data_IF_652415585968
#
_entry.id   IF_652415585968
#
_cell.length_a   1.000
_cell.length_b   1.000
_cell.length_c   1.000
_cell.angle_alpha   90.00
_cell.angle_beta   90.00
_cell.angle_gamma   90.00
#
_symmetry.space_group_name_H-M   'P 1'
#
loop_
_entity.id
_entity.type
_entity.pdbx_description
1 polymer ?
#
# COMPACT_ATOMS: atom_id res chain seq x y z
N UNK A 1 -13.89 31.27 -28.05
CA UNK A 1 -14.26 29.62 -27.89
C UNK A 1 -12.97 28.67 -28.03
N UNK A 2 -12.62 28.35 -27.29
CA UNK A 2 -11.35 27.46 -27.07
C UNK A 2 -12.48 26.00 -26.47
N UNK A 3 -12.39 25.04 -27.85
CA UNK A 3 -12.86 23.71 -27.29
C UNK A 3 -12.23 23.17 -26.19
N UNK A 4 -12.60 22.91 -24.56
CA UNK A 4 -12.09 22.31 -23.68
C UNK A 4 -11.49 21.06 -24.46
N UNK A 5 -10.08 20.54 -24.25
CA UNK A 5 -9.63 19.09 -24.26
C UNK A 5 -10.53 18.52 -23.44
N UNK A 6 -11.60 17.36 -23.52
CA UNK A 6 -11.80 16.50 -22.38
C UNK A 6 -10.98 15.82 -22.20
N UNK A 7 -10.82 16.30 -20.78
CA UNK A 7 -9.84 15.61 -19.73
C UNK A 7 -10.32 13.96 -19.78
N UNK A 8 -9.99 13.33 -20.08
CA UNK A 8 -10.35 11.80 -20.18
C UNK A 8 -10.05 11.71 -19.04
N UNK A 9 -11.32 10.97 -18.29
CA UNK A 9 -11.07 10.54 -16.77
C UNK A 9 -10.58 9.25 -17.07
N UNK A 10 -9.73 8.70 -16.09
CA UNK A 10 -9.15 7.68 -16.14
C UNK A 10 -9.83 6.57 -15.05
N UNK A 11 -10.72 6.36 -15.85
CA UNK A 11 -11.07 4.62 -15.16
C UNK A 11 -10.38 3.42 -15.53
N UNK A 12 -10.16 2.94 -14.17
CA UNK A 12 -9.57 1.80 -14.47
C UNK A 12 -10.43 0.11 -15.09
N UNK A 13 -9.78 -0.32 -16.02
CA UNK A 13 -10.47 -1.09 -16.83
C UNK A 13 -11.09 -2.15 -16.41
N UNK A 14 -10.90 -2.80 -15.38
CA UNK A 14 -12.19 -3.18 -14.76
C UNK A 14 -13.63 -2.63 -14.11
N UNK A 15 -13.34 -0.86 -13.67
CA UNK A 15 -14.31 -0.27 -13.38
C UNK A 15 -15.25 0.06 -14.97
N UNK A 16 -14.63 0.19 -16.03
CA UNK A 16 -15.19 0.13 -17.12
C UNK A 16 -16.28 -1.43 -17.40
N UNK A 17 -15.54 -2.22 -17.40
CA UNK A 17 -16.09 -3.69 -17.67
C UNK A 17 -16.90 -3.56 -16.75
N UNK A 18 -17.12 -3.84 -15.58
CA UNK A 18 -18.66 -3.59 -14.21
C UNK A 18 -19.09 -3.27 -14.49
N UNK A 19 -19.23 -1.90 -15.03
CA UNK A 19 -20.08 -1.07 -15.67
C UNK A 19 -20.75 -1.28 -16.91
N UNK A 20 -19.84 -1.24 -17.90
CA UNK A 20 -21.02 -2.01 -19.32
C UNK A 20 -21.52 -3.12 -18.95
N UNK A 21 -21.12 -4.45 -17.99
CA UNK A 21 -21.56 -5.57 -17.63
C UNK A 21 -23.16 -5.12 -16.72
N UNK A 22 -23.19 -4.70 -16.14
CA UNK A 22 -24.59 -4.14 -15.16
C UNK A 22 -25.33 -3.12 -16.31
N UNK A 23 -25.11 -2.59 -17.30
CA UNK A 23 -25.83 -1.73 -17.90
C UNK A 23 -26.09 -2.64 -19.50
N UNK A 24 -25.41 -3.44 -19.94
CA UNK A 24 -25.63 -4.07 -21.01
C UNK A 24 -26.44 -5.19 -21.02
N UNK A 25 -26.27 -5.96 -19.63
CA UNK A 25 -26.56 -7.72 -19.58
C UNK A 25 -26.09 -8.37 -20.28
N UNK A 26 -24.81 -8.07 -20.67
CA UNK A 26 -23.97 -9.03 -21.06
C UNK A 26 -23.07 -9.69 -19.77
N UNK A 27 -22.31 -10.59 -20.20
CA UNK A 27 -21.26 -11.18 -19.05
C UNK A 27 -20.16 -10.85 -19.54
N UNK A 28 -19.36 -10.67 -18.54
CA UNK A 28 -18.18 -9.93 -18.61
C UNK A 28 -17.12 -10.47 -19.56
N UNK A 29 -17.20 -12.17 -19.69
CA UNK A 29 -16.47 -12.83 -21.15
C UNK A 29 -16.66 -12.20 -22.57
N UNK A 30 -17.94 -11.85 -22.57
CA UNK A 30 -18.19 -11.53 -23.94
C UNK A 30 -18.13 -9.90 -23.78
N UNK A 31 -17.83 -9.36 -22.95
CA UNK A 31 -17.44 -7.46 -23.33
C UNK A 31 -16.10 -7.68 -23.18
N UNK A 32 -15.28 -8.86 -22.50
CA UNK A 32 -13.53 -8.67 -22.59
C UNK A 32 -13.19 -9.57 -24.29
N UNK A 33 -14.05 -9.78 -24.70
CA UNK A 33 -13.74 -10.49 -26.38
C UNK A 33 -14.07 -9.38 -26.89
N UNK A 34 -15.05 -8.33 -26.81
CA UNK A 34 -15.46 -7.20 -28.03
C UNK A 34 -14.11 -6.39 -27.64
N UNK A 35 -13.77 -5.92 -26.86
CA UNK A 35 -12.38 -5.04 -26.45
C UNK A 35 -11.65 -5.64 -27.09
N UNK A 36 -11.09 -6.63 -26.76
CA UNK A 36 -9.78 -7.29 -27.53
C UNK A 36 -10.22 -7.56 -29.06
N UNK A 37 -11.01 -7.14 -30.00
CA UNK A 37 -11.39 -7.40 -31.25
C UNK A 37 -11.11 -6.24 -31.23
N UNK A 38 -11.49 -5.17 -30.72
CA UNK A 38 -11.35 -3.53 -30.82
C UNK A 38 -10.18 -3.39 -31.19
N UNK A 39 -9.30 -3.99 -29.84
CA UNK A 39 -7.85 -3.88 -29.73
C UNK A 39 -6.86 -4.16 -31.08
N UNK A 40 -7.41 -5.42 -31.68
CA UNK A 40 -6.98 -5.95 -32.68
C UNK A 40 -7.61 -4.85 -34.56
N UNK A 41 -8.78 -5.16 -34.51
CA UNK A 41 -9.07 -3.64 -35.59
C UNK A 41 -8.11 -2.40 -35.57
N UNK A 42 -8.22 -1.81 -34.35
CA UNK A 42 -7.12 -0.64 -34.04
C UNK A 42 -5.61 -0.96 -34.49
N UNK A 43 -5.24 -1.66 -34.32
CA UNK A 43 -3.94 -2.51 -34.63
C UNK A 43 -2.89 -1.62 -33.76
N UNK A 44 -3.03 -2.02 -32.23
CA UNK A 44 -2.40 -1.39 -31.28
C UNK A 44 -2.47 0.24 -30.96
N UNK A 45 -3.24 1.17 -31.69
CA UNK A 45 -3.26 2.31 -31.87
C UNK A 45 -3.99 2.86 -30.48
N UNK A 46 -4.73 1.75 -29.49
CA UNK A 46 -5.63 2.16 -28.40
C UNK A 46 -5.14 1.06 -27.77
N UNK A 47 -5.24 1.78 -25.85
CA UNK A 47 -5.22 0.77 -24.76
C UNK A 47 -6.21 0.03 -24.85
N UNK A 48 -6.35 -1.47 -23.74
CA UNK A 48 -7.09 -2.26 -23.44
C UNK A 48 -8.35 -1.40 -23.25
N UNK A 49 -8.00 -0.02 -22.22
CA UNK A 49 -8.97 1.13 -21.39
C UNK A 49 -9.83 2.01 -22.58
N UNK A 50 -8.74 2.26 -23.73
CA UNK A 50 -9.11 2.71 -25.03
C UNK A 50 -10.01 2.26 -25.47
N UNK A 51 -9.69 1.28 -25.92
CA UNK A 51 -10.68 -0.34 -26.46
C UNK A 51 -12.09 -0.06 -25.82
N UNK A 52 -11.91 -0.18 -24.30
CA UNK A 52 -13.15 -0.39 -23.30
C UNK A 52 -14.03 0.78 -23.94
N UNK A 53 -13.55 1.42 -23.51
CA UNK A 53 -14.57 2.88 -23.95
C UNK A 53 -15.07 2.82 -25.21
N UNK A 54 -14.69 2.68 -26.16
CA UNK A 54 -15.40 2.54 -27.77
C UNK A 54 -16.41 1.48 -27.10
N UNK A 55 -16.17 0.22 -26.69
CA UNK A 55 -17.38 -0.71 -26.73
C UNK A 55 -18.37 -0.20 -25.99
N UNK A 56 -17.96 0.45 -24.54
CA UNK A 56 -19.48 1.15 -24.02
C UNK A 56 -20.00 2.17 -24.91
N UNK A 57 -19.00 3.28 -25.89
CA UNK A 57 -19.76 3.81 -26.75
C UNK A 57 -20.93 3.34 -28.15
N UNK A 58 -20.57 1.62 -28.21
CA UNK A 58 -21.15 1.29 -29.30
C UNK A 58 -22.21 0.84 -28.60
N UNK A 59 -22.37 0.40 -27.52
CA UNK A 59 -23.26 0.00 -26.39
C UNK A 59 -24.38 0.95 -26.03
N UNK A 60 -24.10 2.35 -26.28
CA UNK A 60 -24.31 3.65 -26.08
C UNK A 60 -24.83 3.77 -24.45
N UNK A 61 -23.59 2.96 -24.10
CA UNK A 61 -23.05 3.04 -22.64
C UNK A 61 -22.44 4.28 -21.99
N UNK A 62 -23.42 5.46 -21.87
CA UNK A 62 -22.70 6.18 -20.96
C UNK A 62 -21.98 5.86 -19.33
N UNK A 63 -20.56 5.43 -19.31
CA UNK A 63 -19.67 5.03 -18.58
C UNK A 63 -19.55 6.57 -17.32
N UNK A 64 -20.18 7.29 -17.60
CA UNK A 64 -20.09 8.64 -16.74
C UNK A 64 -21.82 8.63 -16.94
N UNK A 65 -22.10 8.58 -15.61
CA UNK A 65 -23.42 9.54 -15.34
C UNK A 65 -22.61 11.03 -14.65
N UNK A 66 -23.37 12.07 -15.37
CA UNK A 66 -23.26 13.19 -14.72
C UNK A 66 -24.15 13.25 -13.09
N UNK A 67 -23.66 12.34 -12.57
CA UNK A 67 -24.03 12.03 -11.30
C UNK A 67 -24.27 13.68 -10.35
N UNK A 68 -25.74 14.21 -10.85
CA UNK A 68 -26.12 15.58 -10.09
C UNK A 68 -26.18 15.01 -8.74
N UNK A 69 -25.86 15.42 -7.58
CA UNK A 69 -25.97 15.39 -5.88
C UNK A 69 -24.95 14.79 -5.52
N UNK A 70 -25.37 14.47 -3.85
CA UNK A 70 -24.59 13.58 -2.81
C UNK A 70 -24.05 12.53 -3.86
N UNK A 71 -22.83 12.03 -3.78
CA UNK A 71 -22.66 10.56 -3.65
C UNK A 71 -21.48 10.06 -2.49
N UNK A 72 -21.81 8.71 -2.55
CA UNK A 72 -20.69 8.06 -1.36
C UNK A 72 -19.12 7.86 -1.43
N UNK A 73 -18.58 8.23 -0.74
CA UNK A 73 -17.34 7.98 -0.63
C UNK A 73 -16.85 6.89 -1.29
N UNK A 74 -16.82 5.70 -1.74
CA UNK A 74 -16.46 4.69 -1.85
C UNK A 74 -16.70 5.16 -4.22
N UNK A 75 -17.35 5.81 -4.08
CA UNK A 75 -18.02 6.05 -5.72
C UNK A 75 -17.04 7.08 -6.00
N UNK A 76 -16.26 8.12 -5.18
CA UNK A 76 -15.82 9.07 -5.78
C UNK A 76 -14.19 8.61 -6.58
N UNK A 77 -13.96 8.83 -8.08
CA UNK A 77 -13.06 8.58 -8.55
C UNK A 77 -12.21 9.81 -8.94
N UNK A 78 -11.32 9.31 -9.21
CA UNK A 78 -10.30 10.45 -10.01
C UNK A 78 -10.29 10.99 -11.36
N UNK A 79 -10.64 12.32 -11.35
CA UNK A 79 -10.83 13.26 -12.45
C UNK A 79 -12.63 13.54 -12.43
N UNK A 80 -13.09 13.28 -11.23
CA UNK A 80 -14.43 13.76 -11.16
C UNK A 80 -14.49 15.62 -10.92
N UNK A 81 -15.08 15.90 -11.65
CA UNK A 81 -15.30 17.42 -11.18
C UNK A 81 -16.94 17.62 -10.17
N UNK A 82 -16.80 18.48 -9.67
CA UNK A 82 -18.08 19.67 -8.66
C UNK A 82 -18.51 18.13 -7.87
N UNK A 83 -17.71 17.26 -6.99
CA UNK A 83 -18.33 16.05 -6.35
C UNK A 83 -18.86 16.73 -5.15
N UNK A 84 -19.68 16.40 -4.82
CA UNK A 84 -20.67 16.38 -3.73
C UNK A 84 -20.43 15.70 -2.74
N UNK A 85 -20.09 15.81 -1.79
CA UNK A 85 -20.01 14.36 -0.87
C UNK A 85 -20.13 14.78 0.82
N UNK A 86 -20.63 14.00 2.12
CA UNK A 86 -20.25 13.84 3.24
C UNK A 86 -19.80 13.06 3.88
N UNK A 87 -19.21 13.21 4.87
CA UNK A 87 -18.35 12.65 5.73
C UNK A 87 -18.22 13.45 7.28
N UNK A 88 -17.44 12.27 8.25
CA UNK A 88 -17.56 12.64 9.29
C UNK A 88 -15.86 12.54 9.63
N UNK A 89 -15.54 13.80 9.89
CA UNK A 89 -13.98 13.80 10.16
C UNK A 89 -13.38 12.88 10.94
N UNK A 90 -12.28 12.11 10.84
CA UNK A 90 -11.77 10.92 11.65
C UNK A 90 -10.37 11.72 11.55
N UNK A 91 -9.77 12.55 10.82
CA UNK A 91 -8.16 13.21 11.19
C UNK A 91 -8.23 14.35 10.79
N UNK A 92 -7.61 15.49 11.26
CA UNK A 92 -7.26 16.77 10.78
C UNK A 92 -5.44 16.80 10.72
N UNK A 93 -5.36 17.23 9.64
CA UNK A 93 -3.78 17.46 9.24
C UNK A 93 -3.40 18.91 9.65
N UNK A 94 -1.86 19.51 10.38
CA UNK A 94 -1.30 20.81 10.59
C UNK A 94 -1.50 21.82 9.44
N UNK A 95 -1.67 22.95 9.29
CA UNK A 95 -1.71 23.59 8.17
C UNK A 95 -0.56 24.14 8.12
N UNK A 96 0.42 24.02 6.76
CA UNK A 96 1.43 24.07 5.92
C UNK A 96 1.60 25.51 4.87
N UNK A 97 2.43 26.18 4.84
CA UNK A 97 2.89 26.80 3.70
C UNK A 97 3.83 26.32 3.15
N UNK A 98 4.15 27.14 1.73
CA UNK A 98 4.86 26.58 0.79
C UNK A 98 4.94 28.01 -0.09
N UNK A 99 6.05 28.21 -0.45
CA UNK A 99 6.39 29.22 -1.45
C UNK A 99 6.67 28.42 -2.91
N UNK A 100 6.22 29.70 -4.04
CA UNK A 100 5.85 28.89 -5.43
C UNK A 100 6.15 30.35 -6.02
N UNK A 101 6.58 30.22 -7.54
CA UNK A 101 6.86 31.17 -8.01
C UNK A 101 5.45 31.28 -8.77
N UNK A 102 4.94 32.54 -9.21
CA UNK A 102 3.43 32.75 -9.90
C UNK A 102 3.75 33.22 -11.12
N UNK A 103 3.03 33.36 -12.37
CA UNK A 103 3.43 33.54 -13.50
C UNK A 103 4.52 34.62 -14.27
N UNK A 104 4.33 35.55 -13.37
CA UNK A 104 5.26 36.71 -13.41
C UNK A 104 6.79 36.29 -12.55
N UNK A 105 6.99 34.60 -12.31
CA UNK A 105 8.30 34.96 -11.61
C UNK A 105 8.18 35.79 -9.95
N UNK A 106 7.32 36.09 -9.51
CA UNK A 106 7.23 36.62 -8.35
C UNK A 106 7.25 35.47 -7.18
N UNK A 107 7.58 35.68 -6.13
CA UNK A 107 7.59 34.97 -5.02
C UNK A 107 5.94 34.79 -4.09
N UNK A 108 5.50 33.75 -4.49
CA UNK A 108 4.15 33.67 -3.39
C UNK A 108 4.01 32.92 -2.94
N UNK A 109 3.77 32.82 -1.42
CA UNK A 109 3.65 31.94 -0.40
C UNK A 109 1.61 31.24 -0.19
N UNK A 110 1.66 30.30 -0.91
CA UNK A 110 0.76 29.59 -0.58
C UNK A 110 0.68 28.32 0.63
N UNK A 111 -0.70 28.12 0.80
CA UNK A 111 -1.32 27.29 2.02
C UNK A 111 -2.05 26.08 1.78
N UNK A 112 -1.64 24.97 2.15
CA UNK A 112 -2.01 23.74 2.04
C UNK A 112 -2.46 23.28 3.48
N UNK A 113 -3.28 22.52 3.76
CA UNK A 113 -4.02 21.99 4.81
C UNK A 113 -5.00 20.61 4.17
N UNK A 114 -4.53 19.58 5.25
CA UNK A 114 -5.71 18.28 4.50
C UNK A 114 -6.48 17.93 6.20
N UNK A 115 -7.44 16.78 5.76
CA UNK A 115 -8.19 16.17 6.99
C UNK A 115 -8.32 14.66 6.26
N UNK A 116 -9.04 13.75 6.92
CA UNK A 116 -10.02 12.82 6.42
C UNK A 116 -11.12 12.53 7.28
N UNK A 117 -11.91 12.55 6.05
CA UNK A 117 -13.47 12.21 6.32
C UNK A 117 -13.89 11.07 5.84
N UNK A 118 -15.06 10.24 6.48
CA UNK A 118 -15.26 8.97 6.74
C UNK A 118 -16.67 8.79 6.58
N UNK A 119 -17.60 8.56 5.17
CA UNK A 119 -18.79 8.07 5.46
C UNK A 119 -19.45 6.30 6.11
N UNK A 120 -20.60 5.65 5.45
CA UNK A 120 -20.74 4.38 5.90
C UNK A 120 -20.10 3.56 5.14
N UNK A 121 -19.39 4.29 3.74
CA UNK A 121 -18.76 3.01 2.65
C UNK A 121 -17.87 2.91 2.87
N UNK A 122 -16.51 4.64 2.82
CA UNK A 122 -15.43 4.89 2.58
C UNK A 122 -14.86 5.79 3.36
N UNK A 123 -13.78 6.29 3.45
CA UNK A 123 -12.84 7.25 3.70
C UNK A 123 -12.16 7.64 2.63
N UNK A 124 -11.65 8.94 2.84
CA UNK A 124 -11.34 9.81 1.75
C UNK A 124 -10.44 11.20 2.42
N UNK A 125 -9.14 11.24 1.47
CA UNK A 125 -8.25 13.19 2.02
C UNK A 125 -8.91 14.31 1.29
N UNK A 126 -9.11 15.09 2.20
CA UNK A 126 -10.15 15.95 1.34
C UNK A 126 -8.33 17.26 1.97
N UNK A 127 -8.25 17.93 0.66
CA UNK A 127 -7.02 18.79 0.45
C UNK A 127 -7.39 20.03 0.26
N UNK A 128 -7.46 21.53 0.94
CA UNK A 128 -7.81 22.59 1.09
C UNK A 128 -6.63 23.05 0.71
N UNK A 129 -6.57 24.22 0.17
CA UNK A 129 -5.40 25.15 -0.99
C UNK A 129 -5.98 26.68 -0.20
N UNK A 130 -4.37 27.09 -0.36
CA UNK A 130 -4.97 28.57 -0.32
C UNK A 130 -5.75 29.03 0.93
N UNK A 131 -6.75 30.19 0.73
CA UNK A 131 -8.03 30.33 1.37
C UNK A 131 -8.13 29.51 2.52
N UNK A 132 -9.00 27.99 1.54
CA UNK A 132 -9.65 27.35 2.18
C UNK A 132 -8.55 26.63 3.42
N UNK A 133 -7.36 26.52 3.08
CA UNK A 133 -6.67 26.08 3.77
C UNK A 133 -7.26 26.58 5.35
N UNK A 134 -7.17 27.85 5.18
CA UNK A 134 -7.67 28.52 6.47
C UNK A 134 -8.68 27.56 7.92
N UNK A 135 -9.76 27.67 6.65
CA UNK A 135 -10.59 26.61 7.61
C UNK A 135 -10.76 25.17 8.17
N UNK A 136 -9.28 25.14 7.78
CA UNK A 136 -8.88 23.91 8.98
C UNK A 136 -8.84 23.82 9.99
N UNK A 137 -9.16 25.05 10.93
CA UNK A 137 -9.21 25.36 12.41
C UNK A 137 -10.79 25.31 12.65
N UNK A 138 -11.62 25.16 11.46
CA UNK A 138 -12.90 24.97 12.02
C UNK A 138 -13.47 23.31 12.26
N UNK A 139 -12.73 22.64 12.04
CA UNK A 139 -12.47 21.29 11.61
C UNK A 139 -12.08 20.45 13.02
N UNK A 140 -12.50 19.59 13.56
CA UNK A 140 -11.94 18.63 14.50
C UNK A 140 -12.53 17.77 14.53
N UNK A 141 -11.83 16.02 15.07
CA UNK A 141 -12.72 14.87 14.83
C UNK A 141 -13.94 14.60 15.15
N UNK A 142 -14.92 13.93 14.71
CA UNK A 142 -16.32 13.43 15.12
C UNK A 142 -17.31 14.68 14.44
N UNK A 143 -16.42 15.79 13.87
CA UNK A 143 -17.82 16.79 13.23
C UNK A 143 -17.94 15.91 12.20
N UNK A 144 -19.41 16.44 11.64
CA UNK A 144 -20.02 16.08 9.94
C UNK A 144 -19.54 17.32 8.96
N UNK A 145 -19.05 16.81 8.22
CA UNK A 145 -18.57 17.98 6.87
C UNK A 145 -19.52 17.44 5.57
N UNK A 146 -20.15 18.33 4.77
CA UNK A 146 -20.51 18.55 3.55
C UNK A 146 -19.52 19.00 2.80
N UNK A 147 -19.23 18.74 1.78
CA UNK A 147 -18.17 18.88 0.68
C UNK A 147 -19.20 19.27 -0.58
N UNK A 148 -19.28 20.43 -1.22
CA UNK A 148 -19.93 20.58 -2.42
C UNK A 148 -18.79 21.39 -3.62
N UNK A 149 -18.76 20.89 -4.85
CA UNK A 149 -18.05 21.61 -5.75
C UNK A 149 -16.65 20.94 -5.24
N UNK A 150 -16.38 20.19 -4.95
CA UNK A 150 -14.86 19.13 -4.84
C UNK A 150 -14.17 18.83 -6.27
N UNK A 151 -13.04 18.47 -6.58
CA UNK A 151 -12.30 18.20 -7.22
C UNK A 151 -11.87 16.87 -7.39
N UNK A 152 -11.65 15.79 -7.76
CA UNK A 152 -11.18 14.37 -7.29
C UNK A 152 -10.31 14.28 -8.50
N UNK A 153 -8.90 14.03 -7.48
CA UNK A 153 -7.84 14.13 -7.96
C UNK A 153 -6.84 12.85 -7.84
N UNK A 154 -6.26 12.01 -8.52
CA UNK A 154 -5.34 11.12 -7.99
C UNK A 154 -4.16 11.82 -7.31
N UNK A 155 -3.82 10.79 -6.29
CA UNK A 155 -2.71 11.01 -5.89
C UNK A 155 -1.91 9.75 -5.53
N UNK A 156 -1.43 9.39 -6.22
CA UNK A 156 -0.40 8.22 -6.38
C UNK A 156 -1.30 6.69 -6.51
N UNK A 157 -2.31 7.08 -7.59
CA UNK A 157 -3.59 5.59 -7.11
C UNK A 157 -4.73 6.07 -6.41
N UNK A 158 -4.32 6.85 -5.41
CA UNK A 158 -5.47 7.58 -4.29
C UNK A 158 -6.72 8.63 -4.79
N UNK A 159 -8.02 8.35 -4.62
CA UNK A 159 -8.46 9.71 -5.30
C UNK A 159 -8.18 10.82 -3.75
N UNK A 160 -8.36 11.71 -3.98
CA UNK A 160 -7.93 12.98 -3.06
C UNK A 160 -9.50 13.90 -3.51
N UNK A 161 -10.44 14.90 -2.77
CA UNK A 161 -10.60 15.71 -2.66
C UNK A 161 -10.29 17.18 -2.63
N UNK A 162 -9.54 17.57 -3.73
CA UNK A 162 -9.49 19.10 -3.73
C UNK A 162 -10.43 20.19 -3.54
N UNK A 163 -10.20 21.04 -2.97
CA UNK A 163 -11.19 21.66 -2.24
C UNK A 163 -10.78 23.34 -2.95
N UNK A 164 -11.10 24.27 -4.34
CA UNK A 164 -10.70 25.52 -4.62
C UNK A 164 -11.38 26.48 -3.99
N UNK A 165 -11.15 28.11 -4.18
CA UNK A 165 -12.01 29.09 -4.19
C UNK A 165 -13.47 28.94 -4.52
N UNK A 166 -13.90 27.86 -5.72
CA UNK A 166 -15.19 27.49 -5.97
C UNK A 166 -15.94 26.39 -5.11
N UNK A 167 -15.33 25.44 -4.43
CA UNK A 167 -15.46 24.64 -3.66
C UNK A 167 -16.66 25.43 -2.11
N UNK A 168 -17.43 24.86 -1.81
CA UNK A 168 -18.24 24.76 -0.69
C UNK A 168 -17.90 23.69 0.56
N UNK A 169 -17.37 24.28 1.40
CA UNK A 169 -16.68 23.07 2.65
C UNK A 169 -18.14 23.98 3.66
N UNK A 170 -18.99 22.85 3.99
CA UNK A 170 -20.23 23.43 5.13
C UNK A 170 -19.92 22.60 6.52
N UNK A 171 -19.67 22.93 7.72
CA UNK A 171 -19.33 21.98 8.74
C UNK A 171 -20.84 22.07 9.78
N UNK A 172 -21.04 20.88 10.14
CA UNK A 172 -21.96 20.64 11.26
C UNK A 172 -23.62 20.89 10.29
N UNK A 173 -23.64 20.11 8.60
CA UNK A 173 -25.25 20.45 7.94
C UNK A 173 -26.21 19.82 8.68
N UNK A 174 -27.48 20.73 8.98
CA UNK A 174 -28.64 20.25 9.48
C UNK A 174 -28.96 19.38 8.36
N UNK A 175 -29.28 17.99 9.10
CA UNK A 175 -29.97 16.55 8.52
C UNK A 175 -29.22 15.81 8.02
N UNK A 176 -28.00 15.99 8.24
CA UNK A 176 -26.80 15.09 7.95
C UNK A 176 -26.52 14.13 8.92
N UNK A 177 -26.61 12.72 9.04
CA UNK A 177 -25.93 12.02 10.04
C UNK A 177 -25.10 10.89 9.21
N UNK A 178 -24.13 10.18 10.20
CA UNK A 178 -23.23 9.35 9.73
C UNK A 178 -23.30 8.75 10.44
N UNK A 179 -23.38 7.11 10.54
CA UNK A 179 -22.84 6.38 11.35
C UNK A 179 -21.57 5.48 10.66
N UNK A 180 -20.33 5.56 12.05
CA UNK A 180 -19.22 5.12 11.16
C UNK A 180 -19.06 3.32 12.05
N UNK A 181 -20.18 2.46 12.47
CA UNK A 181 -19.76 1.42 13.28
C UNK A 181 -19.04 0.26 12.14
N UNK A 182 -19.57 0.65 11.22
CA UNK A 182 -19.21 -0.20 10.02
C UNK A 182 -17.32 -0.02 9.40
N UNK A 183 -17.53 1.16 9.68
CA UNK A 183 -15.97 1.56 9.21
C UNK A 183 -14.62 1.40 10.14
N UNK A 184 -15.25 2.14 11.56
CA UNK A 184 -14.14 2.27 12.38
C UNK A 184 -13.08 0.64 12.65
N UNK A 185 -13.96 0.02 12.19
CA UNK A 185 -13.00 -1.69 12.01
C UNK A 185 -12.17 -1.51 11.15
N UNK A 186 -12.56 -1.14 9.55
CA UNK A 186 -12.03 -1.12 8.19
C UNK A 186 -10.11 -0.22 8.51
N UNK A 187 -9.37 -0.48 8.19
CA UNK A 187 -8.08 0.15 8.35
C UNK A 187 -8.15 0.83 7.12
N UNK A 188 -7.44 2.42 7.71
CA UNK A 188 -7.82 3.16 6.10
C UNK A 188 -7.00 2.78 4.91
N UNK A 189 -7.11 1.48 4.75
CA UNK A 189 -6.09 0.83 3.65
C UNK A 189 -7.51 0.15 2.82
N UNK A 190 -7.40 1.67 1.61
CA UNK A 190 -8.20 1.08 0.32
C UNK A 190 -7.25 -1.04 0.24
N UNK A 191 -8.27 -1.59 -0.41
CA UNK A 191 -7.55 -3.12 -0.05
C UNK A 191 -6.55 -2.89 -1.03
N UNK A 192 -5.50 -3.01 -0.59
CA UNK A 192 -4.27 -3.58 -1.75
C UNK A 192 -4.53 -4.68 -2.40
N UNK A 193 -4.61 -4.17 -3.41
CA UNK A 193 -4.38 -5.42 -4.59
C UNK A 193 -2.72 -6.23 -4.29
N UNK A 194 -3.03 -7.30 -3.70
CA UNK A 194 -1.85 -8.65 -4.03
C UNK A 194 -1.81 -9.06 -5.26
N UNK A 195 -0.68 -8.56 -5.90
CA UNK A 195 -0.61 -8.95 -6.99
C UNK A 195 1.23 -9.97 -7.04
N UNK A 196 1.26 -11.00 -8.47
CA UNK A 196 2.74 -11.50 -8.60
C UNK A 196 3.12 -10.55 -9.14
N UNK A 197 4.30 -10.85 -9.47
CA UNK A 197 5.74 -10.03 -9.40
C UNK A 197 5.43 -10.23 -11.34
N UNK A 198 5.48 -11.09 -11.75
CA UNK A 198 4.98 -11.37 -13.42
C UNK A 198 3.98 -10.46 -13.76
N UNK A 199 2.94 -10.58 -12.98
CA UNK A 199 1.53 -10.02 -13.60
C UNK A 199 1.78 -8.00 -13.22
N UNK A 200 2.69 -7.57 -12.46
CA UNK A 200 3.52 -6.16 -12.64
C UNK A 200 3.21 -5.42 -13.65
N UNK A 201 2.06 -4.69 -13.57
CA UNK A 201 2.69 -3.48 -14.91
C UNK A 201 3.15 -2.29 -14.39
N UNK A 202 3.77 -1.69 -15.86
CA UNK A 202 4.31 -0.02 -16.05
C UNK A 202 3.46 0.68 -15.26
N UNK A 203 3.26 1.59 -14.21
CA UNK A 203 2.75 2.58 -13.43
C UNK A 203 1.60 1.54 -12.80
N UNK A 204 1.61 0.73 -12.55
CA UNK A 204 0.98 -0.39 -11.13
C UNK A 204 0.84 0.96 -10.31
N UNK A 205 -0.15 1.06 -9.44
CA UNK A 205 -0.19 1.56 -8.15
C UNK A 205 -0.92 1.04 -7.11
N UNK A 206 -0.27 1.35 -5.45
CA UNK A 206 -1.04 0.87 -4.91
C UNK A 206 -1.14 -0.51 -4.13
N UNK A 207 -0.40 -1.48 -4.97
CA UNK A 207 -0.56 -2.65 -5.03
C UNK A 207 0.37 -3.34 -3.83
N UNK A 208 0.49 -4.55 -3.72
CA UNK A 208 0.80 -5.35 -2.81
C UNK A 208 1.90 -6.52 -3.21
N UNK A 209 2.87 -6.82 -2.59
CA UNK A 209 3.98 -8.03 -2.86
C UNK A 209 4.42 -8.86 -1.80
N UNK A 210 4.12 -9.96 -1.90
CA UNK A 210 4.50 -10.89 -0.86
C UNK A 210 5.98 -11.82 -1.87
N UNK A 211 6.87 -11.71 -0.97
CA UNK A 211 8.09 -11.89 -1.76
C UNK A 211 9.44 -11.79 -0.96
N UNK A 212 10.22 -12.54 -1.58
CA UNK A 212 11.49 -13.11 -0.49
C UNK A 212 12.48 -11.75 -1.48
N UNK A 213 13.37 -11.37 0.15
CA UNK A 213 14.68 -10.51 -0.36
C UNK A 213 15.72 -11.20 -0.55
N UNK A 214 16.07 -11.57 -2.10
CA UNK A 214 17.29 -12.78 -2.47
C UNK A 214 18.08 -12.00 -2.88
N UNK A 215 18.54 -10.75 -2.72
CA UNK A 215 19.95 -9.50 -3.37
C UNK A 215 19.62 -8.26 -2.69
N UNK A 216 20.38 -7.93 -2.11
CA UNK A 216 20.49 -6.36 -1.33
C UNK A 216 22.10 -5.93 -2.03
N UNK A 217 21.83 -4.53 -2.15
CA UNK A 217 22.94 -3.96 -2.24
C UNK A 217 23.20 -3.02 -1.44
N UNK A 218 24.46 -2.33 -1.00
CA UNK A 218 24.68 -1.27 0.42
C UNK A 218 24.02 -0.32 0.02
N UNK A 219 23.28 0.02 1.21
CA UNK A 219 22.65 1.72 1.31
C UNK A 219 23.68 2.65 0.23
N UNK A 220 22.76 3.38 -0.28
CA UNK A 220 23.80 4.47 -0.77
C UNK A 220 23.48 6.16 -0.20
N UNK A 221 24.33 6.66 0.82
CA UNK A 221 23.91 7.93 1.64
C UNK A 221 24.34 9.07 0.40
N UNK A 222 23.79 9.63 0.61
CA UNK A 222 23.54 11.37 -0.18
C UNK A 222 23.30 12.25 0.90
N UNK A 223 23.95 13.56 0.61
CA UNK A 223 23.47 14.91 0.92
C UNK A 223 22.31 15.48 0.72
N UNK A 224 20.96 15.93 1.92
CA UNK A 224 20.28 16.80 1.86
C UNK A 224 19.94 17.77 2.14
N UNK A 225 19.01 18.48 1.66
CA UNK A 225 18.60 19.75 2.63
C UNK A 225 17.99 19.30 4.18
N UNK A 226 18.74 19.65 5.65
CA UNK A 226 17.84 19.83 6.75
C UNK A 226 16.40 19.99 6.44
N UNK A 227 16.08 21.27 6.26
CA UNK A 227 14.68 21.99 6.03
C UNK A 227 13.79 21.27 5.07
N UNK A 228 14.00 21.21 3.96
CA UNK A 228 13.04 20.50 2.72
C UNK A 228 13.02 19.29 2.30
N UNK A 229 14.31 18.46 2.89
CA UNK A 229 15.15 17.56 2.35
C UNK A 229 15.34 16.99 0.99
N UNK A 230 15.44 18.02 -0.18
CA UNK A 230 15.68 18.49 -0.88
C UNK A 230 17.80 17.91 -1.24
N UNK A 231 17.52 17.17 -2.67
CA UNK A 231 19.50 16.65 -2.54
C UNK A 231 19.95 18.35 -2.90
N UNK A 232 21.12 18.28 -1.64
CA UNK A 232 22.19 19.82 -1.75
C UNK A 232 23.00 19.13 -3.25
N UNK A 233 23.82 20.63 -3.53
CA UNK A 233 24.53 20.28 -4.55
C UNK A 233 26.20 20.90 -3.89
N UNK A 234 26.99 20.44 -3.40
CA UNK A 234 28.30 20.78 -3.06
C UNK A 234 29.18 22.48 -3.84
N UNK A 235 29.70 23.12 -3.22
CA UNK A 235 29.93 24.49 -4.17
C UNK A 235 31.74 24.91 -3.16
N UNK A 236 32.50 25.32 -3.62
CA UNK A 236 33.77 26.11 -3.23
C UNK A 236 33.75 26.62 -1.47
N UNK A 237 32.31 26.62 -0.94
CA UNK A 237 31.75 27.57 0.47
C UNK A 237 31.30 26.68 1.19
N UNK A 238 30.89 25.81 0.51
CA UNK A 238 29.41 24.27 1.82
C UNK A 238 28.35 23.89 0.58
N UNK A 239 27.62 22.78 1.21
CA UNK A 239 26.50 22.47 0.78
C UNK A 239 25.25 23.87 0.15
N UNK A 240 24.81 23.67 -1.07
CA UNK A 240 23.80 24.48 -1.44
C UNK A 240 22.37 23.96 -1.62
N UNK A 241 21.11 24.62 -1.27
CA UNK A 241 19.84 24.10 -1.39
C UNK A 241 19.21 24.91 -2.43
N UNK A 242 18.75 24.84 -3.69
CA UNK A 242 18.36 25.45 -4.10
C UNK A 242 16.88 26.29 -3.53
N UNK A 243 16.01 25.86 -2.69
CA UNK A 243 15.48 26.73 -1.71
C UNK A 243 15.74 27.53 -0.62
N UNK A 244 16.59 27.18 0.45
CA UNK A 244 17.50 27.21 1.64
C UNK A 244 18.77 27.79 1.58
N UNK A 245 19.55 28.22 0.23
CA UNK A 245 20.86 28.11 0.23
C UNK A 245 21.83 27.66 1.18
N UNK A 246 22.99 28.12 1.28
CA UNK A 246 23.71 27.58 2.00
C UNK A 246 23.15 27.13 3.29
N UNK A 247 23.36 25.38 3.56
CA UNK A 247 22.83 24.78 4.55
C UNK A 247 24.12 23.65 4.79
N UNK A 248 23.93 23.51 6.17
CA UNK A 248 24.74 22.26 6.61
C UNK A 248 23.99 20.62 6.37
N UNK A 249 24.46 20.21 6.01
CA UNK A 249 23.80 19.45 4.77
C UNK A 249 23.49 17.93 6.19
N UNK A 250 21.91 17.62 6.23
CA UNK A 250 22.08 16.30 6.37
C UNK A 250 21.92 14.89 5.37
N UNK A 251 22.02 14.18 6.06
CA UNK A 251 21.89 12.78 5.28
C UNK A 251 20.48 11.96 5.43
N UNK A 252 20.70 11.33 3.78
CA UNK A 252 19.35 10.76 3.15
C UNK A 252 19.99 9.37 2.81
N UNK A 253 19.52 8.19 2.80
CA UNK A 253 19.61 7.30 2.24
C UNK A 253 18.83 6.41 1.02
N UNK A 254 19.25 5.41 0.01
CA UNK A 254 18.64 4.53 -0.98
C UNK A 254 19.08 3.13 -0.78
N UNK A 255 18.34 1.94 -0.52
CA UNK A 255 18.52 1.09 -0.45
C UNK A 255 18.25 0.03 -2.00
N UNK A 256 18.97 -0.69 -2.47
CA UNK A 256 18.12 -1.33 -3.52
C UNK A 256 17.89 -3.08 -3.36
N UNK A 257 16.76 -3.74 -3.83
CA UNK A 257 17.07 -5.05 -3.70
C UNK A 257 16.64 -5.50 -4.16
N UNK A 258 16.63 -6.93 -4.68
CA UNK A 258 16.03 -7.89 -5.76
C UNK A 258 15.01 -8.81 -4.87
N UNK A 259 13.66 -8.96 -5.13
CA UNK A 259 12.88 -9.68 -4.97
C UNK A 259 11.93 -10.43 -5.79
N UNK A 260 11.80 -11.91 -5.04
CA UNK A 260 11.45 -13.07 -5.51
C UNK A 260 9.80 -13.84 -5.05
N UNK A 261 8.94 -13.67 -5.72
CA UNK A 261 7.83 -14.68 -5.00
C UNK A 261 7.60 -15.94 -5.45
N UNK A 262 8.14 -16.32 -6.21
CA UNK A 262 8.26 -17.66 -7.43
C UNK A 262 8.27 -17.70 -8.60
N UNK A 263 7.32 -16.30 -9.07
CA UNK A 263 7.10 -16.03 -10.53
C UNK A 263 7.80 -15.46 -11.18
N UNK A 264 8.50 -14.58 -10.81
CA UNK A 264 9.51 -13.33 -11.58
C UNK A 264 10.56 -12.87 -10.26
N UNK A 265 11.55 -12.09 -10.88
CA UNK A 265 12.47 -10.98 -9.81
C UNK A 265 12.10 -9.50 -9.99
N UNK A 266 11.75 -8.94 -8.99
CA UNK A 266 11.57 -7.33 -9.20
C UNK A 266 12.59 -6.68 -8.74
N UNK A 267 13.48 -5.72 -9.51
CA UNK A 267 14.29 -4.42 -8.44
C UNK A 267 13.20 -3.74 -7.71
N UNK A 268 13.52 -3.89 -6.30
CA UNK A 268 12.65 -2.86 -5.61
C UNK A 268 13.63 -1.79 -4.96
N UNK A 269 13.17 -0.47 -4.53
CA UNK A 269 13.91 0.58 -4.24
C UNK A 269 13.37 1.30 -3.01
N UNK A 270 13.81 1.50 -1.99
CA UNK A 270 13.79 1.39 -0.96
C UNK A 270 14.33 2.74 -0.12
N UNK A 271 13.56 3.95 0.42
CA UNK A 271 13.99 5.15 0.55
C UNK A 271 13.82 5.03 2.28
N UNK A 272 14.24 5.83 2.71
CA UNK A 272 14.69 6.34 4.08
C UNK A 272 14.18 6.09 5.07
N UNK A 273 12.84 5.94 5.62
CA UNK A 273 11.99 5.14 6.57
C UNK A 273 11.73 3.46 6.22
N UNK A 274 12.04 3.61 5.13
CA UNK A 274 11.65 2.12 4.25
C UNK A 274 13.04 1.16 4.96
N UNK A 275 14.29 2.10 4.65
CA UNK A 275 15.29 1.29 4.85
C UNK A 275 15.49 0.95 6.40
N UNK A 276 15.46 1.89 6.99
CA UNK A 276 15.15 1.91 8.57
C UNK A 276 14.16 0.72 8.73
N UNK A 277 12.72 0.85 8.43
CA UNK A 277 11.58 -0.15 8.66
C UNK A 277 12.91 -1.53 8.16
N UNK A 278 13.23 -2.23 7.27
CA UNK A 278 13.68 -3.24 6.71
C UNK A 278 14.98 -3.57 7.35
N UNK A 279 14.95 -2.94 7.78
CA UNK A 279 16.88 -3.40 9.13
C UNK A 279 16.20 -3.10 10.68
N UNK A 280 15.09 -2.60 10.71
CA UNK A 280 14.37 -2.25 12.18
C UNK A 280 15.82 -1.75 13.01
N UNK A 281 15.70 -0.50 11.97
CA UNK A 281 17.20 0.12 12.62
C UNK A 281 16.29 1.91 13.00
N UNK A 282 16.96 2.99 13.19
CA UNK A 282 16.92 4.00 13.65
C UNK A 282 17.74 4.87 12.51
N UNK A 283 17.25 6.32 12.26
CA UNK A 283 18.15 6.71 11.60
C UNK A 283 19.62 6.95 11.79
N UNK A 284 19.60 7.96 13.47
CA UNK A 284 21.16 7.43 14.19
C UNK A 284 22.16 6.05 13.85
N UNK A 285 21.11 4.87 13.89
CA UNK A 285 21.67 3.66 13.78
C UNK A 285 22.56 3.61 12.55
N UNK A 286 21.53 4.25 11.71
CA UNK A 286 21.72 4.02 9.84
C UNK A 286 23.36 5.30 9.80
N UNK A 287 23.17 6.14 10.07
CA UNK A 287 24.27 7.15 9.97
C UNK A 287 25.36 6.18 10.67
N UNK A 288 25.80 5.82 11.95
CA UNK A 288 26.96 5.15 12.56
C UNK A 288 27.44 4.62 11.49
N UNK A 289 26.88 3.50 11.08
CA UNK A 289 26.94 2.39 9.85
C UNK A 289 28.05 2.84 8.87
N UNK A 290 27.30 4.63 8.19
CA UNK A 290 27.97 5.20 6.89
C UNK A 290 29.60 4.54 7.38
N UNK A 291 30.21 4.96 8.02
CA UNK A 291 31.63 4.80 7.99
C UNK A 291 32.16 3.81 9.03
N UNK A 292 31.32 2.40 8.76
CA UNK A 292 31.52 0.87 9.45
C UNK A 292 30.91 0.01 8.10
N UNK A 293 32.08 0.28 6.81
CA UNK A 293 31.47 -1.13 6.23
C UNK A 293 31.33 -2.36 6.53
N UNK A 294 32.13 -3.02 7.21
CA UNK A 294 31.82 -4.49 8.06
C UNK A 294 30.75 -4.66 8.34
N UNK A 295 29.71 -3.67 9.46
CA UNK A 295 29.23 -3.61 10.13
C UNK A 295 27.57 -3.79 9.47
N UNK A 296 27.79 -2.57 7.89
CA UNK A 296 26.67 -2.80 6.63
C UNK A 296 26.65 -4.05 6.25
N UNK A 297 27.93 -4.47 5.67
CA UNK A 297 27.62 -5.88 5.08
C UNK A 297 27.17 -6.81 5.55
N UNK A 298 27.39 -6.94 7.32
CA UNK A 298 26.16 -8.04 8.12
C UNK A 298 25.06 -8.01 8.02
N UNK A 299 24.57 -6.74 8.29
CA UNK A 299 23.09 -5.96 8.20
C UNK A 299 22.55 -5.90 7.02
N UNK A 300 22.92 -6.28 5.61
CA UNK A 300 22.79 -6.53 4.42
C UNK A 300 22.56 -8.11 4.31
N UNK A 301 23.62 -8.85 4.76
CA UNK A 301 22.83 -9.96 4.88
C UNK A 301 21.65 -10.77 5.51
N UNK A 302 21.67 -10.08 6.70
CA UNK A 302 20.83 -10.14 8.02
C UNK A 302 19.31 -10.37 7.20
N UNK A 303 18.99 -9.55 6.05
CA UNK A 303 17.86 -9.46 5.58
C UNK A 303 17.56 -9.70 4.14
N UNK A 304 18.83 -10.95 4.02
CA UNK A 304 18.77 -12.18 2.63
C UNK A 304 17.97 -13.21 3.06
N UNK A 305 16.57 -13.34 1.97
CA UNK A 305 16.31 -14.37 2.68
C UNK A 305 14.64 -14.24 3.67
N UNK A 306 15.00 -12.92 3.85
CA UNK A 306 13.32 -12.47 4.95
C UNK A 306 12.56 -12.35 3.69
N UNK A 307 11.16 -12.98 4.54
CA UNK A 307 10.16 -12.89 4.15
C UNK A 307 9.15 -11.31 4.07
N UNK A 308 9.29 -11.22 2.97
CA UNK A 308 8.66 -9.09 3.27
C UNK A 308 7.61 -9.19 2.37
N UNK A 309 6.64 -8.56 3.37
CA UNK A 309 5.28 -8.20 2.77
C UNK A 309 5.21 -6.22 2.37
N UNK A 310 5.08 -6.37 1.14
CA UNK A 310 5.78 -4.64 0.33
C UNK A 310 5.04 -4.20 -0.12
N UNK A 311 4.51 -2.79 0.05
CA UNK A 311 3.47 -2.10 -0.95
C UNK A 311 4.03 -0.71 -1.35
N UNK A 312 3.48 -0.90 -2.76
CA UNK A 312 4.53 0.42 -3.53
C UNK A 312 3.99 0.51 -4.55
N UNK A 313 4.40 1.16 -5.85
CA UNK A 313 4.35 0.94 -7.20
C UNK A 313 4.93 0.62 -7.72
N UNK A 314 4.57 0.59 -9.43
CA UNK A 314 5.70 0.09 -10.13
C UNK A 314 6.54 1.74 -11.09
N UNK A 315 7.32 1.57 -11.92
CA UNK A 315 8.08 2.95 -12.57
C UNK A 315 8.82 2.48 -13.10
N UNK A 316 8.28 3.04 -14.15
CA UNK A 316 9.27 2.51 -15.75
C UNK A 316 10.47 3.08 -15.96
N UNK A 317 11.85 2.70 -15.55
CA UNK A 317 13.19 3.28 -15.74
C UNK A 317 13.41 3.77 -16.88
N UNK A 318 13.06 5.10 -17.61
CA UNK A 318 13.05 5.19 -19.36
C UNK A 318 15.01 4.87 -20.04
N UNK A 319 15.80 4.63 -18.49
CA UNK A 319 17.38 5.06 -18.93
C UNK A 319 17.71 3.26 -19.48
N UNK A 320 16.84 2.72 -18.27
CA UNK A 320 17.38 0.62 -18.20
C UNK A 320 16.51 0.06 -18.99
N UNK A 321 14.85 0.94 -19.73
CA UNK A 321 14.22 0.07 -19.79
C UNK A 321 13.27 -0.89 -18.89
N UNK A 322 13.74 -0.88 -18.12
CA UNK A 322 13.49 -1.63 -16.60
C UNK A 322 12.51 -1.51 -15.59
N UNK A 323 11.23 -2.05 -15.42
CA UNK A 323 10.39 -1.89 -14.75
C UNK A 323 11.12 -1.93 -12.67
N UNK A 324 10.85 -1.25 -12.58
CA UNK A 324 11.44 -0.78 -11.21
C UNK A 324 10.62 -0.61 -9.64
N UNK A 325 10.26 -0.98 -8.72
CA UNK A 325 9.09 -1.09 -7.48
C UNK A 325 9.44 -0.17 -6.51
N UNK A 326 9.18 1.22 -6.64
CA UNK A 326 9.05 2.10 -5.25
C UNK A 326 8.08 1.72 -4.22
N UNK A 327 9.53 1.05 -3.19
CA UNK A 327 8.44 0.70 -2.49
C UNK A 327 7.37 1.90 -1.26
N UNK A 328 6.53 1.83 -0.49
CA UNK A 328 5.80 2.96 -0.29
C UNK A 328 5.37 2.55 1.84
N UNK A 329 5.18 1.06 1.83
CA UNK A 329 5.12 0.26 3.04
C UNK A 329 6.16 -0.62 3.08
N UNK A 330 6.63 -0.65 4.09
CA UNK A 330 7.02 -2.49 5.02
C UNK A 330 6.74 -3.31 5.78
N UNK A 331 6.51 -4.45 5.50
CA UNK A 331 6.03 -5.10 6.26
C UNK A 331 7.23 -6.38 6.84
N UNK A 332 8.16 -6.28 7.23
CA UNK A 332 9.07 -7.61 7.78
C UNK A 332 8.58 -9.03 8.25
N UNK A 333 7.65 -9.47 8.80
CA UNK A 333 7.30 -10.11 9.67
C UNK A 333 5.44 -10.40 9.42
N UNK A 334 5.61 -10.92 7.73
CA UNK A 334 3.76 -11.33 7.47
C UNK A 334 3.41 -12.47 8.34
N UNK A 335 2.58 -12.02 8.87
CA UNK A 335 1.84 -13.39 9.47
C UNK A 335 1.12 -14.56 8.71
N UNK A 336 1.75 -15.60 8.92
CA UNK A 336 1.15 -16.84 7.99
C UNK A 336 -0.50 -17.07 8.22
N UNK A 337 -1.04 -16.60 9.31
CA UNK A 337 -2.27 -17.05 9.85
C UNK A 337 -2.88 -16.16 8.69
N UNK A 338 -3.05 -14.82 9.05
CA UNK A 338 -3.50 -14.03 7.93
C UNK A 338 -3.53 -14.22 6.42
N UNK A 339 -2.40 -14.56 5.92
CA UNK A 339 -2.22 -14.83 4.33
C UNK A 339 -2.97 -16.29 4.14
N UNK A 340 -2.90 -17.08 5.40
CA UNK A 340 -3.95 -18.63 4.84
C UNK A 340 -5.24 -18.04 5.13
N UNK A 341 -6.10 -17.20 5.46
CA UNK A 341 -7.40 -16.66 5.67
C UNK A 341 -7.48 -15.79 4.25
N UNK A 342 -6.57 -15.54 3.72
CA UNK A 342 -6.67 -14.54 2.60
C UNK A 342 -7.09 -15.55 1.18
N UNK A 343 -6.37 -16.47 1.36
CA UNK A 343 -5.90 -17.57 0.47
C UNK A 343 -7.62 -18.04 0.63
N UNK A 344 -7.77 -18.33 1.25
CA UNK A 344 -9.29 -19.55 1.52
C UNK A 344 -10.41 -18.08 1.12
N UNK A 345 -10.37 -16.89 1.48
CA UNK A 345 -11.31 -16.14 0.75
C UNK A 345 -11.40 -16.51 -1.16
N UNK A 346 -10.28 -16.20 -1.52
CA UNK A 346 -9.99 -16.36 -3.12
C UNK A 346 -9.94 -17.15 -3.62
N UNK A 347 -10.47 -18.62 -3.11
CA UNK A 347 -10.81 -19.84 -3.00
C UNK A 347 -12.24 -19.66 -3.91
N UNK A 348 -12.12 -20.04 -5.31
CA UNK A 348 -13.55 -20.43 -6.01
C UNK A 348 -14.45 -21.33 -5.12
N UNK A 349 -15.52 -21.06 -4.68
CA UNK A 349 -16.44 -21.74 -4.15
C UNK A 349 -16.84 -23.20 -4.97
N UNK A 350 -15.65 -24.10 -4.87
CA UNK A 350 -15.89 -25.65 -5.67
C UNK A 350 -17.59 -26.08 -5.20
N UNK A 351 -18.68 -25.65 -6.27
CA UNK A 351 -19.75 -26.38 -5.71
C UNK A 351 -19.33 -27.75 -5.83
N UNK A 352 -19.78 -28.59 -4.58
CA UNK A 352 -19.52 -30.31 -4.00
C UNK A 352 -20.52 -30.68 -5.46
N UNK A 353 -20.47 -31.52 -6.22
CA UNK A 353 -21.55 -32.23 -6.86
C UNK A 353 -22.04 -33.23 -5.51
N UNK A 354 -23.22 -33.64 -5.46
CA UNK A 354 -24.05 -34.49 -4.70
C UNK A 354 -23.39 -35.82 -4.96
N UNK A 355 -22.38 -36.73 -4.53
CA UNK A 355 -21.69 -38.08 -4.69
C UNK A 355 -22.84 -39.11 -4.71
N UNK A 356 -23.38 -39.46 -5.80
CA UNK A 356 -24.36 -40.52 -6.12
C UNK A 356 -23.87 -42.09 -5.29
N UNK A 357 -24.47 -42.13 -4.00
CA UNK A 357 -24.06 -43.75 -3.48
C UNK A 357 -24.32 -44.98 -4.80
N UNK A 358 -23.45 -45.75 -4.80
CA UNK A 358 -23.62 -46.90 -5.69
C UNK A 358 -24.09 -47.73 -4.62
N UNK A 359 -25.07 -48.19 -4.84
CA UNK A 359 -25.73 -49.63 -4.36
C UNK A 359 -25.23 -50.50 -4.84
N UNK A 360 -24.04 -51.09 -4.22
CA UNK A 360 -24.13 -52.50 -4.60
C UNK A 360 -24.78 -54.00 -4.55
N UNK A 361 -25.37 -54.33 -5.16
CA UNK A 361 -26.02 -55.69 -6.00
C UNK A 361 -24.50 -56.73 -5.59
N UNK A 362 -24.92 -57.14 -5.06
CA UNK A 362 -23.76 -58.46 -4.52
C UNK A 362 -24.64 -59.96 -5.43
N UNK A 363 -23.96 -60.28 -6.12
CA UNK A 363 -23.81 -61.66 -6.80
C UNK A 363 -23.06 -62.56 -6.67
N UNK A 364 -23.07 -63.57 -6.20
CA UNK A 364 -22.73 -64.62 -5.85
C UNK A 364 -22.86 -65.82 -6.93
N UNK A 365 -21.54 -66.61 -7.48
CA UNK A 365 -21.31 -67.54 -8.03
C UNK A 365 -19.55 -67.79 -8.30
N UNK A 366 -18.58 -68.58 -7.95
CA UNK A 366 -18.50 -69.71 -7.56
C UNK A 366 -17.75 -70.57 -8.86
N UNK A 367 -16.40 -70.61 -9.28
CA UNK A 367 -16.50 -71.81 -9.38
C UNK A 367 -14.35 -72.31 -9.74
N UNK A 368 -13.56 -72.84 -9.27
CA UNK A 368 -12.74 -74.23 -9.73
C UNK A 368 -11.61 -73.50 -10.75
N UNK A 369 -10.08 -73.73 -10.73
CA UNK A 369 -9.34 -74.78 -10.09
C UNK A 369 -8.39 -74.08 -10.56
N UNK A 370 -7.17 -74.49 -9.26
CA UNK A 370 -5.51 -75.26 -9.50
C UNK A 370 -4.70 -75.04 -10.42
N UNK A 371 -3.39 -74.53 -9.63
CA UNK A 371 -1.83 -74.60 -9.79
C UNK A 371 -1.57 -74.22 -11.36
N UNK A 372 -0.29 -73.37 -11.21
CA UNK A 372 0.94 -74.25 -10.53
C UNK A 372 1.89 -73.02 -10.43
N UNK A 373 3.03 -73.19 -9.71
CA UNK A 373 4.18 -72.61 -9.57
C UNK A 373 5.33 -72.70 -10.87
N UNK A 374 6.49 -72.30 -10.60
CA UNK A 374 7.69 -71.46 -9.29
C UNK A 374 8.36 -70.00 -10.18
N UNK A 375 8.59 -69.26 -9.02
CA UNK A 375 9.63 -68.88 -8.98
C UNK A 375 11.15 -68.74 -10.13
N UNK A 376 11.87 -67.33 -9.35
CA UNK A 376 12.72 -66.79 -9.00
C UNK A 376 13.19 -65.92 -8.94
N UNK A 377 12.79 -65.53 -6.79
CA UNK A 377 14.37 -65.38 -6.13
C UNK A 377 15.01 -63.69 -6.35
N UNK A 378 15.20 -62.80 -5.43
CA UNK A 378 15.38 -62.76 -3.94
C UNK A 378 15.21 -61.76 -2.92
N UNK A 379 14.95 -62.07 -2.04
CA UNK A 379 15.59 -61.17 -0.59
C UNK A 379 15.67 -59.89 -0.58
N UNK A 380 15.69 -59.36 0.90
CA UNK A 380 15.02 -59.90 2.03
C UNK A 380 15.51 -58.50 2.39
N UNK A 381 14.68 -57.51 3.45
CA UNK A 381 14.32 -57.61 4.63
C UNK A 381 13.01 -57.10 5.30
N UNK A 382 12.83 -57.91 6.50
CA UNK A 382 11.86 -57.82 7.39
C UNK A 382 11.72 -56.85 9.13
N UNK A 383 11.29 -55.90 8.65
CA UNK A 383 10.55 -55.68 10.35
C UNK A 383 10.97 -56.22 11.72
N UNK A 384 10.92 -55.25 12.71
CA UNK A 384 10.19 -55.59 13.80
C UNK A 384 11.25 -54.44 14.98
N UNK A 385 10.44 -52.89 15.05
CA UNK A 385 9.58 -53.44 16.63
C UNK A 385 10.30 -53.89 17.71
N UNK A 386 10.14 -52.24 18.56
CA UNK A 386 9.52 -52.37 19.62
C UNK A 386 10.23 -51.63 20.86
N UNK A 387 9.13 -50.47 21.60
CA UNK A 387 9.30 -50.08 22.71
C UNK A 387 10.10 -50.67 23.93
N UNK A 388 10.26 -49.65 24.64
CA UNK A 388 10.39 -49.06 26.12
C UNK A 388 10.46 -47.86 26.94
N UNK A 389 8.92 -47.33 27.56
CA UNK A 389 9.33 -46.21 28.48
C UNK A 389 9.80 -46.43 29.72
N UNK A 390 10.57 -45.04 30.37
CA UNK A 390 10.63 -44.66 31.72
C UNK A 390 10.46 -43.17 31.79
N UNK A 391 9.85 -43.22 33.15
CA UNK A 391 9.31 -42.08 33.79
C UNK A 391 10.26 -41.54 34.14
N UNK A 392 10.17 -39.83 34.69
CA UNK A 392 9.84 -39.09 35.80
C UNK A 392 11.36 -38.55 36.27
N UNK A 393 11.73 -37.62 37.01
CA UNK A 393 10.30 -36.59 38.02
C UNK A 393 11.55 -34.85 37.64
N UNK A 394 10.12 -34.51 38.20
CA UNK A 394 10.19 -32.54 38.40
C UNK A 394 10.89 -32.46 39.99
N UNK A 395 11.35 -30.83 39.11
CA UNK A 395 11.62 -30.18 40.40
C UNK A 395 10.91 -28.79 40.20
N UNK A 396 10.22 -28.75 41.11
CA UNK A 396 9.67 -27.15 41.32
C UNK A 396 10.72 -26.14 42.09
N UNK A 397 11.18 -25.33 41.85
CA UNK A 397 12.03 -24.36 43.00
C UNK A 397 11.06 -22.47 42.78
N UNK A 398 11.17 -22.09 44.16
CA UNK A 398 9.88 -21.10 44.45
C UNK A 398 11.13 -19.95 44.74
N UNK A 399 10.58 -18.68 44.74
CA UNK A 399 10.75 -17.58 45.58
C UNK A 399 12.08 -16.62 46.36
N UNK A 400 12.36 -15.73 46.10
CA UNK A 400 12.25 -14.65 46.58
C UNK A 400 12.45 -13.94 46.73
N UNK A 401 12.03 -12.91 47.10
CA UNK A 401 11.71 -10.99 47.05
C UNK A 401 12.74 -10.76 48.43
N UNK A 402 13.31 -9.51 48.43
CA UNK A 402 14.23 -8.88 48.94
C UNK A 402 14.44 -7.30 48.33
N UNK A 403 13.80 -5.86 48.82
CA UNK A 403 13.50 -5.53 49.94
C UNK A 403 14.62 -4.79 50.80
N UNK A 404 15.39 -3.48 49.82
CA UNK A 404 16.16 -2.56 51.12
C UNK A 404 16.01 -1.51 49.95
N UNK A 405 15.44 -0.30 50.45
CA UNK A 405 15.85 0.50 52.22
C UNK A 405 16.33 1.97 51.86
N UNK A 406 15.22 2.72 52.20
CA UNK A 406 16.14 3.76 52.34
C UNK A 406 17.20 4.44 53.14
N UNK A 407 18.10 5.50 52.42
CA UNK A 407 18.42 6.05 52.82
C UNK A 407 18.86 7.89 52.68
N UNK A 408 18.56 8.56 53.61
CA UNK A 408 18.70 9.96 53.57
C UNK A 408 19.75 10.56 53.57
N UNK A 409 20.02 11.62 52.71
CA UNK A 409 21.15 12.82 52.86
C UNK A 409 20.72 13.99 52.53
N UNK A 410 20.13 14.81 53.77
CA UNK A 410 19.98 15.94 53.90
C UNK A 410 21.64 17.00 53.54
N UNK A 411 21.95 18.22 53.56
CA UNK A 411 22.96 19.13 53.12
C UNK A 411 23.66 18.95 51.89
N UNK A 412 23.81 20.38 51.70
CA UNK A 412 23.86 21.81 51.57
C UNK A 412 24.18 22.65 50.23
N UNK A 413 23.34 23.70 50.15
CA UNK A 413 23.50 25.09 50.23
C UNK A 413 25.32 24.99 49.43
N UNK A 414 25.48 25.92 48.16
CA UNK A 414 26.07 27.15 48.26
C UNK A 414 25.44 27.81 46.99
N UNK A 415 25.52 29.35 47.26
CA UNK A 415 25.23 30.07 46.28
C UNK A 415 26.44 30.32 45.86
N UNK A 416 26.79 31.58 44.87
CA UNK A 416 28.01 32.45 44.34
C UNK A 416 28.66 31.80 43.52
N UNK A 417 29.41 32.33 42.45
CA UNK A 417 29.56 33.77 41.85
C UNK A 417 29.68 33.77 40.32
N UNK A 418 28.78 34.93 40.12
CA UNK A 418 29.16 35.06 38.70
C UNK A 418 30.32 35.64 38.57
N UNK A 419 31.69 35.96 37.53
CA UNK A 419 32.20 36.51 37.21
C UNK A 419 32.71 36.27 35.50
N UNK A 420 32.46 37.52 34.84
CA UNK A 420 32.85 37.47 33.20
C UNK A 420 34.76 37.11 33.32
N UNK A 421 34.92 36.61 32.10
CA UNK A 421 36.06 37.08 31.19
C UNK A 421 35.65 36.58 29.82
#
# INVERSE_FOLDING_TARGET
>A
MTRGVDTMFKLNFNDIVSKITEKSGLSEKEIIKRIDEKCEILSGLVSREGAAHIVANELSIKLFEQISGKIQIKDVLSGMKSVETAGMVQQVFPLRTFKRKNQQDEEYEGKVASFVIADETARIRVTLWNDQADRIKELSEGKIIMIKDGMAKDNQGRPEIHLSSRSSLIVDPIGIEIDLKDIAQKPMQMEKRRVKIKDLKDGDTNVELLSFVVNAFEPRFFEVCPKCQKRVRPREDGFFCDEHKEVEPDHSYVLNAVLDDGTETIRAVFFRNHVERLFSVSKQQMLELKDNPDSMQDMVKDILGSHVLLSGRTTKNVMFQRTEFVVQEVDIDPNPRDEIKRLDIDRPVQKKEPEKEMIREEQTQSSTEISSMPEKASSAFSTQETSQKQDLPKKSLSSKTEVIGSGDHENDADQEEEILL
#
